data_IF_507812849571
#
_entry.id   IF_507812849571
#
_cell.length_a   1.000
_cell.length_b   1.000
_cell.length_c   1.000
_cell.angle_alpha   90.00
_cell.angle_beta   90.00
_cell.angle_gamma   90.00
#
_symmetry.space_group_name_H-M   'P 1'
#
loop_
_entity.id
_entity.type
_entity.pdbx_description
1 polymer ?
#
# COMPACT_ATOMS: atom_id res chain seq x y z
N UNK A 1 3.54 -20.52 50.32
CA UNK A 1 4.39 -19.64 49.33
C UNK A 1 5.35 -20.33 48.87
N UNK A 2 5.87 -20.05 47.81
CA UNK A 2 5.30 -19.23 46.67
C UNK A 2 4.93 -20.15 45.20
N UNK A 3 4.26 -19.58 44.28
CA UNK A 3 4.07 -20.01 43.25
C UNK A 3 4.67 -20.30 42.07
N UNK A 4 4.59 -21.28 40.97
CA UNK A 4 5.26 -21.07 40.05
C UNK A 4 5.06 -20.20 38.72
N UNK A 5 5.97 -19.95 38.29
CA UNK A 5 6.26 -19.09 36.64
C UNK A 5 4.50 -18.61 35.81
N UNK A 6 4.61 -17.61 35.22
CA UNK A 6 4.58 -17.60 34.13
C UNK A 6 5.24 -16.37 33.52
N UNK A 7 5.98 -17.22 32.65
CA UNK A 7 6.74 -16.06 31.73
C UNK A 7 5.94 -15.86 30.61
N UNK A 8 5.87 -14.16 30.52
CA UNK A 8 4.55 -14.33 29.25
C UNK A 8 5.57 -13.08 28.53
N UNK A 9 6.31 -13.84 27.79
CA UNK A 9 6.74 -13.30 26.41
C UNK A 9 6.13 -13.37 25.89
N UNK A 10 5.52 -12.62 25.03
CA UNK A 10 4.46 -12.66 23.38
C UNK A 10 5.38 -13.04 22.70
N UNK A 11 5.32 -13.86 21.76
CA UNK A 11 5.91 -14.34 20.41
C UNK A 11 5.78 -13.15 19.56
N UNK A 12 5.87 -12.20 19.40
CA UNK A 12 5.22 -11.32 18.17
C UNK A 12 5.88 -12.43 17.10
N UNK A 13 4.91 -13.24 16.20
CA UNK A 13 4.87 -13.41 14.95
C UNK A 13 5.31 -12.25 14.03
N UNK A 14 6.34 -11.76 13.92
CA UNK A 14 6.85 -11.48 12.76
C UNK A 14 6.32 -12.44 11.46
N UNK A 15 5.85 -12.59 10.42
CA UNK A 15 5.60 -13.02 9.55
C UNK A 15 6.92 -12.09 8.36
N UNK A 16 8.11 -12.52 8.81
CA UNK A 16 9.25 -12.08 8.24
C UNK A 16 9.42 -13.15 7.17
N UNK A 17 8.64 -12.92 5.88
CA UNK A 17 9.03 -13.32 4.35
C UNK A 17 10.25 -12.12 4.44
N UNK A 18 11.31 -12.82 4.13
CA UNK A 18 12.30 -11.94 4.55
C UNK A 18 12.53 -11.84 2.80
N UNK A 19 11.42 -10.08 2.35
CA UNK A 19 11.73 -9.39 1.52
C UNK A 19 13.04 -8.67 1.33
N UNK A 20 14.02 -9.81 0.27
CA UNK A 20 15.09 -9.51 0.11
C UNK A 20 15.15 -8.33 -0.90
N UNK A 21 14.55 -7.08 0.10
CA UNK A 21 14.85 -5.45 -0.67
C UNK A 21 15.11 -4.55 0.12
N UNK A 22 15.87 -3.82 -0.29
CA UNK A 22 17.47 -3.53 0.44
C UNK A 22 16.40 -1.70 0.23
N UNK A 23 16.88 -0.26 1.65
CA UNK A 23 16.79 0.50 1.23
C UNK A 23 17.77 1.14 -0.13
N UNK A 24 16.86 2.29 -0.96
CA UNK A 24 18.00 2.58 -1.63
C UNK A 24 19.09 3.17 -1.24
N UNK A 25 20.48 2.70 -1.34
CA UNK A 25 21.52 3.20 -0.55
C UNK A 25 22.39 4.27 -1.86
N UNK A 26 21.24 5.58 -1.88
CA UNK A 26 21.69 6.86 -2.71
C UNK A 26 20.50 7.10 -3.76
N UNK A 27 20.61 6.77 -5.18
CA UNK A 27 19.09 7.39 -5.61
C UNK A 27 18.34 6.30 -6.14
N UNK A 28 17.11 6.53 -5.35
CA UNK A 28 15.88 5.43 -5.94
C UNK A 28 15.43 5.36 -7.38
N UNK A 29 15.30 4.03 -7.58
CA UNK A 29 14.45 4.22 -9.04
C UNK A 29 13.34 5.22 -9.27
N UNK A 30 13.35 5.76 -10.62
CA UNK A 30 12.64 7.23 -10.93
C UNK A 30 11.26 6.36 -11.46
N UNK A 31 10.60 6.05 -9.87
CA UNK A 31 9.11 5.44 -10.38
C UNK A 31 7.83 6.32 -10.45
N UNK A 32 8.12 7.18 -10.36
CA UNK A 32 7.20 8.46 -10.53
C UNK A 32 6.69 8.85 -11.65
N UNK A 33 5.29 8.33 -12.00
CA UNK A 33 4.03 8.73 -13.03
C UNK A 33 2.81 8.83 -12.59
N UNK A 34 2.00 8.49 -13.60
CA UNK A 34 0.59 8.62 -14.24
C UNK A 34 0.55 7.09 -14.30
N UNK A 35 -0.34 6.34 -13.55
CA UNK A 35 -0.72 4.98 -14.21
C UNK A 35 -2.19 4.83 -14.38
N UNK A 36 -2.26 4.29 -15.72
CA UNK A 36 -3.64 3.75 -15.76
C UNK A 36 -4.05 2.69 -15.46
N UNK A 37 -5.23 2.52 -14.95
CA UNK A 37 -5.96 1.31 -13.85
C UNK A 37 -6.44 0.60 -15.18
N UNK A 38 -5.94 -0.51 -15.26
CA UNK A 38 -6.23 -1.53 -16.00
C UNK A 38 -7.61 -2.25 -15.33
N UNK A 39 -7.53 -2.69 -14.02
CA UNK A 39 -8.35 -3.98 -13.34
C UNK A 39 -8.19 -3.26 -11.73
N UNK A 40 -9.17 -3.55 -10.96
CA UNK A 40 -9.76 -3.29 -10.08
C UNK A 40 -10.37 -4.50 -9.24
N UNK A 41 -9.96 -5.38 -8.41
CA UNK A 41 -10.18 -6.58 -7.92
C UNK A 41 -10.39 -6.15 -5.94
N UNK A 42 -11.94 -6.17 -5.31
CA UNK A 42 -12.32 -5.74 -4.38
C UNK A 42 -12.85 -7.17 -3.68
N UNK A 43 -12.36 -7.19 -2.58
CA UNK A 43 -12.80 -8.33 -1.42
C UNK A 43 -12.84 -8.00 -0.54
N UNK A 44 -13.95 -8.44 0.93
CA UNK A 44 -14.37 -8.25 1.89
C UNK A 44 -15.39 -7.46 2.01
N UNK A 45 -16.07 -7.93 3.40
CA UNK A 45 -17.33 -7.23 3.39
C UNK A 45 -17.50 -6.44 5.20
N UNK A 46 -17.21 -5.12 4.80
CA UNK A 46 -17.27 -4.63 6.33
C UNK A 46 -18.02 -3.89 6.78
N UNK A 47 -18.39 -3.31 7.98
CA UNK A 47 -19.45 -2.50 8.06
C UNK A 47 -18.94 -1.00 7.49
N UNK A 48 -17.89 -1.05 6.78
CA UNK A 48 -17.27 0.58 6.18
C UNK A 48 -17.07 -0.05 4.82
N UNK A 49 -17.25 1.57 4.01
CA UNK A 49 -16.39 2.13 2.45
C UNK A 49 -15.64 1.36 2.47
N UNK A 50 -14.76 0.73 2.07
CA UNK A 50 -13.50 0.54 1.25
C UNK A 50 -12.84 1.89 0.42
N UNK A 51 -11.64 2.19 1.16
CA UNK A 51 -10.77 3.28 0.01
C UNK A 51 -11.56 2.53 -1.35
N UNK A 52 -11.24 3.54 -2.37
CA UNK A 52 -10.75 3.34 -3.63
C UNK A 52 -10.17 3.84 -4.46
N UNK A 53 -9.06 3.38 -5.15
CA UNK A 53 -8.21 3.85 -6.36
C UNK A 53 -9.45 4.55 -7.75
N UNK A 54 -8.40 5.80 -7.36
CA UNK A 54 -9.07 6.67 -8.99
C UNK A 54 -9.00 5.80 -10.43
N UNK A 55 -9.63 5.98 -11.39
CA UNK A 55 -9.10 5.40 -13.02
C UNK A 55 -7.71 5.93 -12.98
N UNK A 56 -7.03 7.09 -12.52
CA UNK A 56 -5.53 7.01 -12.99
C UNK A 56 -4.65 7.52 -11.71
N UNK A 57 -4.02 6.67 -11.81
CA UNK A 57 -2.92 6.71 -9.85
C UNK A 57 -2.31 7.64 -10.12
N UNK A 58 -1.53 8.54 -9.63
CA UNK A 58 -0.42 9.74 -9.50
C UNK A 58 0.30 8.36 -8.19
N UNK A 59 1.35 8.15 -9.17
CA UNK A 59 2.48 8.09 -8.35
C UNK A 59 3.78 9.06 -8.36
N UNK A 60 3.47 10.07 -6.94
CA UNK A 60 4.38 11.22 -6.90
C UNK A 60 5.81 10.65 -6.09
N UNK A 61 6.69 11.07 -6.66
CA UNK A 61 7.96 11.15 -6.53
C UNK A 61 9.20 12.13 -6.23
N UNK A 62 9.67 12.80 -5.06
CA UNK A 62 10.51 13.37 -5.45
C UNK A 62 12.14 12.98 -5.96
N UNK A 63 12.97 13.30 -6.77
CA UNK A 63 14.44 12.77 -7.69
C UNK A 63 14.81 12.48 -6.12
N UNK A 64 14.88 10.53 -6.83
CA UNK A 64 15.67 9.99 -5.79
C UNK A 64 14.96 9.96 -4.52
N UNK A 65 14.42 10.24 -4.60
CA UNK A 65 13.70 9.97 -2.46
C UNK A 65 13.16 8.51 -2.73
N UNK A 66 13.79 7.70 -1.47
CA UNK A 66 12.13 6.57 -1.18
C UNK A 66 11.26 6.95 -0.49
N UNK A 67 10.46 8.16 -0.96
CA UNK A 67 9.48 8.49 -0.04
C UNK A 67 8.32 8.60 -1.49
N UNK A 68 7.86 7.91 -1.58
CA UNK A 68 6.28 8.32 -2.93
C UNK A 68 5.06 8.81 -1.74
N UNK A 69 4.16 9.15 -2.67
CA UNK A 69 2.62 9.44 -2.06
C UNK A 69 1.63 8.92 -3.27
N UNK A 70 0.97 7.82 -3.22
CA UNK A 70 -0.05 7.13 -4.19
C UNK A 70 -1.25 7.94 -3.32
N UNK A 71 -2.11 8.95 -4.40
CA UNK A 71 -3.43 9.28 -3.70
C UNK A 71 -4.47 8.35 -4.59
N UNK A 72 -5.46 8.26 -3.32
CA UNK A 72 -7.23 7.31 -3.11
C UNK A 72 -8.22 8.19 -2.77
N UNK A 73 -9.42 7.66 -3.06
CA UNK A 73 -10.33 8.13 -2.89
C UNK A 73 -10.96 7.91 -1.49
N UNK A 74 -11.36 9.12 -0.44
CA UNK A 74 -12.32 8.69 0.52
C UNK A 74 -13.77 8.69 -0.19
N UNK A 75 -14.34 7.69 -0.37
CA UNK A 75 -15.83 7.75 -1.06
C UNK A 75 -16.94 7.88 0.21
N UNK A 76 -16.93 8.12 1.20
CA UNK A 76 -17.42 9.16 2.41
C UNK A 76 -17.67 10.51 2.31
N UNK A 77 -16.16 11.03 2.24
CA UNK A 77 -16.10 12.18 2.29
C UNK A 77 -15.77 12.66 0.31
N UNK A 78 -15.79 12.04 -0.49
CA UNK A 78 -15.28 12.31 -1.76
C UNK A 78 -14.35 13.29 -1.82
N UNK A 79 -13.39 12.73 -1.28
CA UNK A 79 -11.75 13.64 -0.99
C UNK A 79 -11.21 13.21 -1.69
N UNK A 80 -9.97 13.50 -2.53
CA UNK A 80 -8.57 12.41 -2.57
C UNK A 80 -7.36 12.93 -1.40
N UNK A 81 -7.28 11.49 -0.99
CA UNK A 81 -6.37 11.53 0.25
C UNK A 81 -4.75 10.97 -0.18
N UNK A 82 -3.72 11.77 0.02
CA UNK A 82 -1.95 11.21 0.04
C UNK A 82 -1.96 10.09 0.73
N UNK A 83 -1.23 8.78 0.22
CA UNK A 83 -1.10 7.94 1.12
C UNK A 83 0.22 7.70 0.93
N UNK A 84 1.58 7.70 2.36
CA UNK A 84 2.60 8.16 1.81
C UNK A 84 3.29 6.72 1.96
N UNK A 85 4.49 6.27 0.76
CA UNK A 85 4.97 4.64 0.90
C UNK A 85 6.54 5.17 0.78
N UNK A 86 6.98 3.77 1.16
CA UNK A 86 8.49 3.86 0.97
C UNK A 86 8.79 2.75 -0.06
N UNK A 87 9.56 3.13 -0.96
CA UNK A 87 10.26 2.11 -2.01
C UNK A 87 11.33 1.37 -1.10
N UNK A 88 11.45 0.09 -1.77
CA UNK A 88 12.59 -0.43 -1.95
C UNK A 88 12.82 -1.40 -2.97
N UNK A 89 14.22 -1.12 -3.65
CA UNK A 89 14.75 -2.05 -4.89
C UNK A 89 14.98 -3.28 -4.02
N UNK A 90 14.37 -4.39 -4.41
CA UNK A 90 13.99 -5.70 -4.69
C UNK A 90 15.56 -6.21 -5.34
N UNK A 91 15.97 -7.39 -4.96
CA UNK A 91 17.21 -8.40 -4.97
C UNK A 91 17.42 -9.41 -6.15
N UNK A 92 16.26 -9.22 -6.28
CA UNK A 92 15.62 -10.66 -7.73
C UNK A 92 15.44 -9.88 -9.03
N UNK A 93 15.50 -8.47 -9.04
CA UNK A 93 16.08 -7.92 -10.26
C UNK A 93 14.55 -8.34 -11.33
N UNK A 94 13.42 -8.51 -10.73
CA UNK A 94 12.30 -8.46 -11.36
C UNK A 94 11.69 -7.64 -11.12
N UNK A 95 11.54 -6.95 -10.44
CA UNK A 95 10.68 -5.39 -10.19
C UNK A 95 11.92 -4.36 -9.92
N UNK A 96 11.52 -2.94 -10.77
CA UNK A 96 12.16 -2.03 -11.02
C UNK A 96 12.01 -1.21 -9.19
N UNK A 97 11.01 -1.85 -8.15
CA UNK A 97 10.69 -0.93 -7.40
C UNK A 97 9.58 -1.80 -6.42
N UNK A 98 9.88 -2.40 -5.30
CA UNK A 98 8.21 -2.28 -3.83
C UNK A 98 8.17 -1.35 -3.37
N UNK A 99 6.89 -1.41 -2.94
CA UNK A 99 6.66 -0.02 -1.82
C UNK A 99 6.10 -0.78 -0.55
N UNK A 100 5.95 -0.24 0.18
CA UNK A 100 5.06 -0.58 1.31
C UNK A 100 4.63 1.10 2.49
N UNK A 101 3.55 1.13 2.71
CA UNK A 101 3.34 2.48 3.67
C UNK A 101 2.13 1.65 4.70
N UNK A 102 2.18 2.90 5.44
CA UNK A 102 0.95 2.47 6.49
C UNK A 102 0.37 4.22 6.89
N UNK A 103 -0.91 3.92 7.12
CA UNK A 103 -1.85 5.08 7.79
C UNK A 103 -3.03 4.71 8.22
N UNK A 104 -3.18 5.70 9.31
CA UNK A 104 -4.22 5.08 10.49
C UNK A 104 -5.27 6.46 10.27
N UNK A 105 -6.69 6.60 10.48
CA UNK A 105 -7.35 7.76 10.08
C UNK A 105 -8.54 7.70 10.60
N UNK A 106 -9.12 8.33 11.16
CA UNK A 106 -11.08 8.09 11.94
C UNK A 106 -11.86 8.29 10.46
N UNK A 107 -12.52 7.79 10.62
CA UNK A 107 -13.58 7.84 9.49
C UNK A 107 -14.89 7.60 10.01
N UNK A 108 -16.23 7.90 9.29
CA UNK A 108 -17.31 7.26 9.57
C UNK A 108 -17.30 5.75 9.28
N UNK A 109 -17.69 5.05 9.93
CA UNK A 109 -18.15 3.38 8.99
C UNK A 109 -19.36 3.47 8.03
N UNK A 110 -20.23 4.37 8.63
CA UNK A 110 -22.12 4.61 7.82
C UNK A 110 -22.32 5.76 8.07
N UNK A 111 -23.47 5.73 7.15
CA UNK A 111 -24.01 7.22 6.83
C UNK A 111 -24.78 7.57 8.27
N UNK A 112 -24.96 6.91 9.54
CA UNK A 112 -25.19 6.77 10.81
C UNK A 112 -24.43 7.49 11.37
N UNK A 113 -23.44 7.67 11.54
CA UNK A 113 -22.14 8.68 11.97
C UNK A 113 -21.38 7.68 13.39
N UNK A 114 -20.93 6.25 13.22
CA UNK A 114 -20.28 6.09 14.27
C UNK A 114 -18.88 5.92 13.45
N UNK A 115 -18.00 7.09 14.19
CA UNK A 115 -16.33 7.38 14.22
C UNK A 115 -15.74 5.67 14.24
N UNK A 116 -14.92 5.09 13.21
CA UNK A 116 -13.93 4.33 13.48
C UNK A 116 -12.48 4.50 13.24
N UNK A 117 -11.55 4.28 13.60
CA UNK A 117 -10.28 4.18 13.49
C UNK A 117 -10.05 2.86 12.22
N UNK A 118 -9.62 3.41 11.22
CA UNK A 118 -9.09 2.46 10.15
C UNK A 118 -7.58 2.74 10.19
N UNK A 119 -7.31 1.49 10.18
CA UNK A 119 -5.41 0.93 9.42
C UNK A 119 -5.48 0.77 8.22
N UNK A 120 -4.88 1.58 7.37
CA UNK A 120 -4.62 1.35 5.94
C UNK A 120 -3.39 0.56 5.64
N UNK A 121 -3.19 -0.53 5.06
CA UNK A 121 -2.11 -0.78 4.72
C UNK A 121 -1.45 -0.74 3.54
N UNK A 122 -0.80 -0.18 2.59
CA UNK A 122 -0.47 -0.16 1.14
C UNK A 122 0.76 -1.01 0.68
N UNK A 123 0.57 -1.94 -0.04
CA UNK A 123 1.71 -2.32 -0.82
C UNK A 123 1.82 -2.77 -2.35
N UNK A 124 2.74 -2.93 -3.08
CA UNK A 124 2.92 -3.22 -4.12
C UNK A 124 3.93 -3.02 -4.41
N UNK A 125 4.45 -3.82 -6.04
CA UNK A 125 5.42 -3.75 -6.99
C UNK A 125 5.59 -2.87 -8.17
N UNK A 126 6.47 -2.30 -8.71
CA UNK A 126 6.73 -1.59 -10.43
C UNK A 126 7.66 -2.34 -11.18
N UNK A 127 7.04 -3.18 -12.34
CA UNK A 127 7.88 -4.05 -13.16
C UNK A 127 8.25 -3.01 -14.32
N UNK A 128 8.71 -3.92 -15.33
CA UNK A 128 9.11 -3.53 -16.64
C UNK A 128 8.00 -4.57 -17.29
N UNK A 129 7.12 -4.24 -18.20
CA UNK A 129 6.23 -5.26 -18.75
C UNK A 129 6.31 -4.33 -20.42
N UNK A 130 7.10 -5.18 -20.96
CA UNK A 130 7.21 -4.93 -22.57
C UNK A 130 7.57 -3.31 -22.80
N UNK A 131 8.68 -3.09 -22.04
CA UNK A 131 8.86 -1.72 -22.28
C UNK A 131 7.78 -0.13 -22.00
N UNK A 132 6.90 -1.16 -20.60
CA UNK A 132 6.34 -0.32 -20.11
C UNK A 132 6.35 -0.05 -18.77
N UNK A 133 5.78 0.71 -17.67
CA UNK A 133 6.15 0.90 -16.28
C UNK A 133 4.69 -0.43 -16.02
N UNK A 134 4.74 -1.53 -15.60
CA UNK A 134 3.27 -1.84 -14.81
C UNK A 134 3.46 -1.69 -13.16
N UNK A 135 2.18 -1.53 -12.46
CA UNK A 135 2.48 -1.37 -11.20
C UNK A 135 1.27 -2.18 -10.71
N UNK A 136 1.18 -3.06 -9.62
CA UNK A 136 0.21 -3.86 -9.35
C UNK A 136 0.35 -3.26 -7.81
N UNK A 137 -0.55 -3.13 -7.19
CA UNK A 137 -0.44 -2.89 -5.58
C UNK A 137 -1.53 -3.38 -4.75
N UNK A 138 -1.83 -3.65 -3.81
CA UNK A 138 -2.68 -4.32 -2.93
C UNK A 138 -2.58 -3.25 -1.48
N UNK A 139 -4.12 -2.73 -1.17
CA UNK A 139 -4.60 -2.02 0.02
C UNK A 139 -5.53 -3.29 0.62
N UNK A 140 -5.20 -2.79 1.66
CA UNK A 140 -5.95 -3.88 2.83
C UNK A 140 -6.62 -2.53 3.85
N UNK A 141 -7.58 -2.11 4.50
CA UNK A 141 -8.56 -1.55 4.91
C UNK A 141 -8.94 -2.23 6.28
N UNK A 142 -8.46 -2.17 7.81
CA UNK A 142 -9.18 -3.19 8.96
C UNK A 142 -9.56 -1.66 9.76
N UNK A 143 -10.36 -2.11 10.59
CA UNK A 143 -10.70 -1.25 12.30
C UNK A 143 -9.50 -1.38 13.02
N UNK A 144 -9.25 -0.55 13.70
CA UNK A 144 -8.09 -1.14 14.80
C UNK A 144 -8.71 -1.65 15.89
N UNK A 145 -10.20 -1.40 16.07
CA UNK A 145 -10.85 -2.10 17.37
C UNK A 145 -11.85 -2.62 16.58
N UNK A 146 -12.84 -3.49 17.61
CA UNK A 146 -13.67 -4.29 17.72
C UNK A 146 -13.89 -5.82 16.34
N UNK A 147 -12.41 -6.05 15.40
CA UNK A 147 -12.18 -7.69 15.66
C UNK A 147 -12.43 -7.95 13.81
N UNK A 148 -12.02 -8.40 13.62
CA UNK A 148 -12.02 -9.67 12.21
C UNK A 148 -12.70 -9.42 10.94
N UNK A 149 -13.29 -7.52 10.74
CA UNK A 149 -13.29 -7.65 9.43
C UNK A 149 -12.20 -6.79 8.67
N UNK A 150 -11.26 -7.19 7.10
CA UNK A 150 -10.43 -6.48 6.54
C UNK A 150 -11.46 -6.24 5.37
N UNK A 151 -10.72 -5.25 4.40
CA UNK A 151 -11.55 -5.18 2.95
C UNK A 151 -9.57 -5.14 1.86
N UNK A 152 -9.87 -6.21 0.83
CA UNK A 152 -8.93 -5.79 0.61
C UNK A 152 -8.62 -5.26 -1.16
N UNK A 153 -8.40 -4.58 -1.75
CA UNK A 153 -8.12 -4.36 -2.63
C UNK A 153 -7.19 -4.44 -3.24
N UNK A 154 -6.69 -5.20 -4.32
CA UNK A 154 -5.84 -5.24 -5.63
C UNK A 154 -6.10 -4.64 -6.75
N UNK A 155 -5.16 -3.61 -7.57
CA UNK A 155 -5.15 -2.97 -8.79
C UNK A 155 -3.83 -3.22 -9.43
N UNK A 156 -3.67 -3.28 -10.77
CA UNK A 156 -3.08 -3.13 -11.72
C UNK A 156 -3.06 -2.17 -12.85
N UNK A 157 -2.03 -1.19 -12.85
CA UNK A 157 -2.53 0.11 -13.79
C UNK A 157 -1.05 -0.19 -14.59
N UNK A 158 -0.89 0.16 -15.60
CA UNK A 158 0.23 0.47 -16.15
C UNK A 158 0.50 2.22 -17.00
N UNK A 159 1.68 2.49 -16.83
CA UNK A 159 2.04 3.60 -16.86
C UNK A 159 2.98 4.10 -17.98
N UNK A 160 3.75 5.18 -18.14
CA UNK A 160 4.66 5.29 -19.48
C UNK A 160 5.26 4.37 -19.80
N UNK A 161 6.13 4.56 -21.50
CA UNK A 161 7.47 4.18 -21.65
C UNK A 161 8.42 4.30 -21.04
N UNK A 162 8.77 2.99 -20.41
CA UNK A 162 10.68 2.85 -19.75
C UNK A 162 11.48 3.29 -21.54
N UNK A 163 12.18 4.65 -20.95
CA UNK A 163 12.79 4.88 -21.99
C UNK A 163 14.15 3.86 -22.45
N UNK A 164 14.46 3.90 -23.27
CA UNK A 164 15.35 2.62 -24.17
C UNK A 164 16.77 3.69 -23.73
N UNK A 165 17.86 2.67 -23.16
CA UNK A 165 18.79 3.56 -22.92
C UNK A 165 20.10 3.16 -24.76
N UNK A 166 20.06 4.11 -25.43
CA UNK A 166 21.48 3.90 -26.60
C UNK A 166 22.22 3.50 -26.33
#
# INVERSE_FOLDING_TARGET
MRALAILGLVLAVSFAGCENARTCDGACPAVGDTYEVQDTLLSGDCGFVPWLVPPTLVLAQEAGSERVTLRVIDPVNQVAVDLAVTLRVPEDGESLATFHGFQRTLRQASSQGELLELQIQLSGSISDDDGRRRLVATMTTQPVWGGGCLTTQTVTAVGSAIPSVP
#
